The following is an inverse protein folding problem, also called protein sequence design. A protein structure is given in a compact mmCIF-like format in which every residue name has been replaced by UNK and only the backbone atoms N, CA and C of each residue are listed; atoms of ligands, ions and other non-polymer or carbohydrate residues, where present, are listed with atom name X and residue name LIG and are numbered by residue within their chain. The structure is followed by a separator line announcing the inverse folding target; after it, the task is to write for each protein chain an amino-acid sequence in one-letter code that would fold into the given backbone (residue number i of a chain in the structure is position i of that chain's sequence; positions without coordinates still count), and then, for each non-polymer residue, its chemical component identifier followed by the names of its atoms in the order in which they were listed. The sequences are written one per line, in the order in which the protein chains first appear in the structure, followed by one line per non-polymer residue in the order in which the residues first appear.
data_IF_679239066234
#
_entry.id   IF_679239066234
#
_cell.length_a   1.000
_cell.length_b   1.000
_cell.length_c   1.000
_cell.angle_alpha   90.00
_cell.angle_beta   90.00
_cell.angle_gamma   90.00
#
_symmetry.space_group_name_H-M   'P 1'
#
loop_
_entity.id
_entity.type
_entity.pdbx_description
1 polymer ?
#
# COMPACT_ATOMS: atom_id res chain seq x y z
N UNK A 1 3.27 -18.48 -2.94
CA UNK A 1 1.37 -19.06 -2.99
C UNK A 1 1.23 -19.64 -1.75
N UNK A 2 0.98 -21.39 -2.24
CA UNK A 2 1.16 -22.46 -1.47
C UNK A 2 0.98 -22.31 -0.68
N UNK A 3 2.30 -22.09 0.28
CA UNK A 3 2.60 -22.17 1.88
C UNK A 3 1.76 -21.30 2.82
N UNK A 4 1.97 -19.95 2.04
CA UNK A 4 1.55 -18.99 2.84
C UNK A 4 -0.23 -19.31 3.03
N UNK A 5 -0.85 -19.23 1.95
CA UNK A 5 -2.12 -20.10 2.15
C UNK A 5 -2.22 -21.28 3.04
N UNK A 6 -1.64 -22.24 3.26
CA UNK A 6 -1.68 -23.31 4.33
C UNK A 6 -0.96 -23.06 5.52
N UNK A 7 -0.25 -21.47 5.71
CA UNK A 7 0.08 -20.73 7.01
C UNK A 7 -0.73 -20.28 7.11
N UNK A 8 -1.75 -19.35 6.26
CA UNK A 8 -2.56 -18.61 7.07
C UNK A 8 -4.12 -18.65 6.89
N UNK A 9 -4.59 -18.36 8.11
CA UNK A 9 -6.34 -18.36 8.07
C UNK A 9 -6.47 -16.90 7.41
N UNK A 10 -6.65 -16.30 7.18
CA UNK A 10 -6.95 -14.74 6.53
C UNK A 10 -6.81 -14.92 5.64
N UNK A 11 -7.55 -13.68 4.70
CA UNK A 11 -7.47 -13.04 3.99
C UNK A 11 -6.26 -12.82 3.51
N UNK A 12 -5.79 -13.40 2.18
CA UNK A 12 -4.42 -12.84 1.80
C UNK A 12 -4.97 -12.19 0.21
N UNK A 13 -3.77 -10.87 0.38
CA UNK A 13 -3.31 -10.22 -0.69
C UNK A 13 -2.25 -10.37 -2.00
N UNK A 14 -2.26 -11.08 -3.37
CA UNK A 14 -1.00 -11.14 -3.74
C UNK A 14 -0.26 -9.83 -4.26
N UNK A 15 0.49 -9.24 -4.35
CA UNK A 15 1.17 -8.57 -4.39
C UNK A 15 2.05 -8.41 -6.11
N UNK A 16 1.68 -7.89 -7.36
CA UNK A 16 3.17 -8.30 -8.28
C UNK A 16 3.76 -7.01 -8.69
N UNK A 17 4.99 -7.50 -9.05
CA UNK A 17 5.64 -6.42 -9.84
C UNK A 17 5.70 -6.37 -11.29
N UNK A 18 5.45 -6.10 -12.38
CA UNK A 18 5.36 -6.16 -13.47
C UNK A 18 6.78 -6.23 -14.51
N UNK A 19 7.68 -5.76 -13.45
CA UNK A 19 9.43 -5.82 -14.01
C UNK A 19 9.72 -7.43 -13.63
N UNK A 20 8.64 -8.09 -13.20
CA UNK A 20 9.35 -10.07 -13.29
C UNK A 20 8.78 -10.24 -14.95
N UNK A 21 8.05 -10.06 -15.33
CA UNK A 21 7.04 -10.18 -16.52
C UNK A 21 5.57 -10.97 -16.47
N UNK A 22 5.36 -10.80 -17.92
CA UNK A 22 3.56 -10.88 -17.77
C UNK A 22 2.80 -12.26 -17.60
N UNK A 23 4.10 -13.01 -18.27
CA UNK A 23 3.93 -14.68 -17.65
C UNK A 23 4.05 -15.06 -16.35
N UNK A 24 5.25 -14.82 -15.93
CA UNK A 24 5.58 -15.20 -14.25
C UNK A 24 4.20 -14.61 -13.16
N UNK A 25 3.81 -13.24 -13.92
CA UNK A 25 3.27 -12.67 -12.99
C UNK A 25 1.62 -12.93 -13.73
N UNK A 26 0.98 -13.63 -14.28
CA UNK A 26 -0.18 -13.87 -14.66
C UNK A 26 -0.16 -15.47 -13.91
N UNK A 27 1.06 -16.31 -13.58
CA UNK A 27 1.29 -17.84 -13.75
C UNK A 27 0.53 -17.75 -11.92
N UNK A 28 1.38 -16.61 -11.06
CA UNK A 28 1.22 -16.34 -10.05
C UNK A 28 -0.55 -15.80 -9.42
N UNK A 29 -0.33 -14.77 -10.14
CA UNK A 29 -1.95 -14.43 -9.86
C UNK A 29 -3.15 -15.22 -10.42
N UNK A 30 -3.16 -16.25 -11.19
CA UNK A 30 -3.83 -16.97 -11.08
C UNK A 30 -3.91 -18.16 -10.29
N UNK A 31 -2.94 -18.40 -9.86
CA UNK A 31 -2.65 -19.59 -8.64
C UNK A 31 -2.88 -18.65 -7.14
N UNK A 32 -2.98 -17.92 -7.26
CA UNK A 32 -3.89 -17.09 -5.63
C UNK A 32 -5.58 -17.03 -6.11
N UNK A 33 -5.49 -17.14 -6.93
CA UNK A 33 -7.24 -16.92 -7.55
C UNK A 33 -7.38 -18.49 -7.07
N UNK A 34 -6.82 -19.51 -7.57
CA UNK A 34 -7.45 -20.39 -6.78
C UNK A 34 -7.33 -21.92 -5.71
N UNK A 35 -6.10 -20.91 -5.05
CA UNK A 35 -6.09 -20.49 -3.90
C UNK A 35 -6.81 -20.07 -2.68
N UNK A 36 -7.89 -19.37 -3.53
CA UNK A 36 -9.06 -17.97 -2.55
C UNK A 36 -7.81 -16.96 -2.45
N UNK A 37 -7.45 -16.48 -2.90
CA UNK A 37 -6.74 -14.99 -2.32
C UNK A 37 -7.96 -14.11 -2.19
N UNK A 38 -7.77 -12.88 -1.30
CA UNK A 38 -9.13 -11.90 -1.84
C UNK A 38 -8.51 -10.89 -2.91
N UNK A 39 -7.49 -10.62 -3.19
CA UNK A 39 -7.28 -9.67 -4.14
C UNK A 39 -6.00 -10.09 -4.95
N UNK A 40 -5.58 -9.43 -6.48
CA UNK A 40 -4.40 -9.08 -6.28
C UNK A 40 -4.14 -7.89 -6.56
N UNK A 41 -2.87 -7.76 -6.39
CA UNK A 41 -2.52 -6.25 -6.83
C UNK A 41 -1.06 -5.89 -7.69
N UNK A 42 -0.85 -4.52 -8.24
CA UNK A 42 0.30 -4.10 -8.56
C UNK A 42 0.92 -3.00 -8.38
N UNK A 43 2.54 -2.89 -8.02
CA UNK A 43 3.12 -2.25 -7.30
C UNK A 43 3.49 -1.08 -8.78
N UNK A 44 3.12 -0.31 -8.73
CA UNK A 44 3.92 0.91 -9.67
C UNK A 44 4.78 1.45 -9.40
N UNK A 45 4.93 1.52 -8.22
CA UNK A 45 6.02 3.27 -7.62
C UNK A 45 7.54 2.54 -7.77
N UNK A 46 7.78 1.35 -8.23
CA UNK A 46 8.93 0.90 -8.41
C UNK A 46 9.48 0.64 -9.77
N UNK A 47 10.14 1.84 -9.78
CA UNK A 47 10.71 3.06 -11.28
C UNK A 47 12.16 2.11 -10.80
N UNK A 48 13.16 1.66 -12.06
CA UNK A 48 14.46 1.14 -12.32
C UNK A 48 14.94 2.87 -11.59
N UNK A 49 15.86 2.88 -10.96
CA UNK A 49 16.43 4.07 -10.07
C UNK A 49 18.02 3.95 -11.09
N UNK A 50 18.61 5.15 -11.66
CA UNK A 50 18.84 6.30 -12.45
C UNK A 50 19.47 6.76 -13.04
N UNK A 51 19.94 7.00 -14.21
CA UNK A 51 20.26 8.09 -14.86
C UNK A 51 21.04 7.80 -16.37
N UNK A 52 20.63 8.93 -17.49
CA UNK A 52 21.27 8.02 -18.53
C UNK A 52 23.02 7.85 -18.50
N UNK A 53 22.90 6.57 -19.22
CA UNK A 53 24.44 6.21 -19.01
C UNK A 53 24.46 4.78 -17.77
N UNK A 54 23.66 4.98 -16.82
CA UNK A 54 24.15 3.84 -16.32
C UNK A 54 23.77 2.44 -16.21
N UNK A 55 23.97 1.42 -16.59
CA UNK A 55 24.11 -0.43 -16.29
C UNK A 55 23.61 -0.43 -14.98
N UNK A 56 22.53 -0.55 -14.26
CA UNK A 56 22.31 -1.54 -13.11
C UNK A 56 22.05 -2.51 -13.54
N UNK A 57 22.78 -3.71 -13.30
CA UNK A 57 22.47 -5.15 -13.14
C UNK A 57 21.67 -5.56 -12.23
N UNK A 58 20.12 -5.29 -11.85
CA UNK A 58 19.22 -5.81 -10.67
C UNK A 58 19.49 -7.68 -11.06
N UNK A 59 20.05 -7.83 -10.28
CA UNK A 59 20.16 -9.46 -10.16
C UNK A 59 18.98 -9.59 -9.57
N UNK A 60 18.62 -10.89 -9.93
CA UNK A 60 17.64 -12.09 -9.38
C UNK A 60 18.06 -12.28 -8.39
N UNK A 61 17.89 -13.19 -7.27
CA UNK A 61 18.85 -14.17 -6.28
C UNK A 61 19.58 -14.93 -7.18
N UNK A 62 19.33 -15.24 -8.49
CA UNK A 62 19.56 -16.27 -9.32
C UNK A 62 20.64 -15.44 -10.72
N UNK A 63 21.08 -14.09 -10.62
CA UNK A 63 22.09 -13.57 -11.22
C UNK A 63 21.11 -13.06 -12.34
N UNK A 64 20.09 -13.42 -12.78
CA UNK A 64 19.73 -12.90 -14.32
C UNK A 64 19.22 -11.22 -14.28
N UNK A 65 19.41 -10.88 -15.11
CA UNK A 65 18.22 -9.55 -15.63
C UNK A 65 16.87 -9.38 -15.10
N UNK A 66 16.17 -8.79 -14.71
CA UNK A 66 15.23 -8.69 -14.26
C UNK A 66 14.53 -7.94 -15.99
N UNK A 67 13.55 -9.14 -16.68
CA UNK A 67 13.16 -8.85 -17.88
C UNK A 67 11.54 -8.06 -17.87
N UNK A 68 10.62 -7.30 -16.94
CA UNK A 68 9.79 -7.04 -16.93
C UNK A 68 9.81 -5.35 -17.35
N UNK A 69 8.74 -4.61 -17.57
CA UNK A 69 8.95 -3.23 -18.23
C UNK A 69 8.11 -2.44 -17.38
N UNK A 70 8.56 -0.78 -17.52
CA UNK A 70 7.34 0.26 -16.72
C UNK A 70 6.16 -0.22 -16.62
N UNK A 71 5.35 -0.47 -15.30
CA UNK A 71 3.71 -0.37 -15.03
C UNK A 71 3.29 0.81 -15.48
N UNK A 72 2.47 0.59 -16.61
CA UNK A 72 1.11 1.26 -17.25
C UNK A 72 -0.25 0.96 -16.84
N UNK A 73 -1.27 1.95 -16.78
CA UNK A 73 -2.30 1.83 -16.68
C UNK A 73 -2.89 0.42 -17.56
N UNK A 74 -2.45 -0.21 -18.99
CA UNK A 74 -2.71 -0.94 -19.65
C UNK A 74 -2.34 -2.75 -18.39
N UNK A 75 -2.06 -2.21 -17.65
CA UNK A 75 -1.09 -3.32 -16.96
C UNK A 75 -2.54 -3.83 -15.98
N UNK A 76 -3.17 -2.72 -15.15
CA UNK A 76 -4.22 -2.95 -14.78
C UNK A 76 -5.45 -3.41 -15.52
N UNK A 77 -5.52 -2.65 -16.75
CA UNK A 77 -6.76 -3.56 -17.68
C UNK A 77 -5.70 -4.95 -17.93
N UNK A 78 -4.85 -5.39 -18.25
CA UNK A 78 -4.56 -6.89 -18.56
C UNK A 78 -4.36 -7.24 -17.08
N UNK A 79 -4.50 -7.29 -16.01
CA UNK A 79 -4.51 -7.97 -15.34
C UNK A 79 -5.81 -8.00 -14.72
N UNK A 80 -6.78 -7.24 -14.84
CA UNK A 80 -8.64 -7.44 -14.88
C UNK A 80 -8.53 -8.61 -16.08
N UNK A 81 -8.37 -8.61 -16.51
CA UNK A 81 -8.20 -9.82 -17.96
C UNK A 81 -7.58 -11.10 -17.35
N UNK A 82 -6.56 -11.07 -16.70
CA UNK A 82 -6.11 -12.40 -15.91
C UNK A 82 -6.50 -13.08 -14.93
N UNK A 83 -7.25 -12.79 -13.93
CA UNK A 83 -8.25 -13.13 -13.16
C UNK A 83 -9.35 -12.61 -12.21
N UNK A 84 -10.22 -12.77 -11.96
CA UNK A 84 -11.68 -12.02 -11.06
C UNK A 84 -11.27 -11.50 -10.15
N UNK A 85 -10.49 -12.10 -9.54
CA UNK A 85 -10.05 -11.09 -7.93
C UNK A 85 -10.17 -9.50 -8.12
N UNK A 86 -9.98 -9.40 -7.13
CA UNK A 86 -10.62 -7.80 -7.15
C UNK A 86 -8.22 -7.13 -7.47
N UNK A 87 -8.36 -5.70 -7.80
CA UNK A 87 -6.98 -5.81 -8.28
C UNK A 87 -6.62 -4.58 -7.85
N UNK A 88 -5.60 -4.16 -6.36
CA UNK A 88 -5.22 -3.27 -5.78
C UNK A 88 -3.98 -3.12 -6.52
N UNK A 89 -4.01 -1.46 -6.67
CA UNK A 89 -3.04 -0.65 -7.51
C UNK A 89 -2.34 -0.11 -6.48
N UNK A 90 -0.77 -0.11 -5.88
CA UNK A 90 0.12 0.35 -4.77
C UNK A 90 0.70 1.25 -5.65
N UNK A 91 1.52 2.13 -4.89
CA UNK A 91 2.24 3.35 -5.58
C UNK A 91 1.44 4.94 -5.70
N UNK A 92 0.59 5.34 -5.49
CA UNK A 92 -0.16 6.25 -5.99
C UNK A 92 0.08 7.29 -5.08
N UNK A 93 0.95 8.48 -5.38
CA UNK A 93 1.28 9.56 -4.69
C UNK A 93 0.84 11.01 -5.42
N UNK A 94 -0.11 10.80 -5.90
CA UNK A 94 -0.64 12.19 -6.54
C UNK A 94 -2.60 11.89 -7.47
N UNK A 95 -3.04 12.60 -7.29
CA UNK A 95 -4.60 12.77 -7.85
C UNK A 95 -4.70 12.10 -9.42
N UNK A 96 -3.79 12.44 -10.26
CA UNK A 96 -4.10 12.40 -11.85
C UNK A 96 -3.76 10.74 -11.88
N UNK A 97 -2.50 9.98 -11.01
CA UNK A 97 -2.31 8.79 -11.07
C UNK A 97 -3.37 8.43 -10.51
N UNK A 98 -4.31 8.38 -9.68
CA UNK A 98 -5.47 7.75 -8.51
C UNK A 98 -6.33 7.80 -9.95
N UNK A 99 -7.12 8.83 -10.55
CA UNK A 99 -8.08 8.81 -11.45
C UNK A 99 -7.25 7.99 -12.37
N UNK A 100 -6.46 7.89 -13.10
CA UNK A 100 -5.39 7.12 -14.32
C UNK A 100 -5.94 5.70 -13.30
N UNK A 101 -5.45 5.19 -12.17
CA UNK A 101 -5.50 3.72 -12.11
C UNK A 101 -7.04 3.43 -11.34
N UNK A 102 -8.43 4.59 -10.83
CA UNK A 102 -9.34 3.90 -10.78
C UNK A 102 -9.94 3.62 -12.33
N UNK A 103 -9.51 4.50 -13.75
CA UNK A 103 -10.24 4.59 -15.02
C UNK A 103 -9.33 3.27 -15.73
N UNK A 104 -8.54 2.82 -15.85
CA UNK A 104 -7.74 1.52 -15.83
C UNK A 104 -8.78 0.27 -14.92
N UNK A 105 -9.85 0.36 -13.78
CA UNK A 105 -10.26 -0.73 -13.03
C UNK A 105 -9.77 -1.12 -12.31
N UNK A 106 -8.94 -0.38 -11.50
CA UNK A 106 -8.29 -0.42 -10.13
C UNK A 106 -9.65 -0.57 -9.38
N UNK A 107 -9.75 -2.16 -8.35
CA UNK A 107 -10.74 -1.88 -7.48
C UNK A 107 -10.16 -1.07 -6.16
N UNK A 108 -9.34 -0.88 -5.77
CA UNK A 108 -8.63 -0.28 -4.68
C UNK A 108 -7.17 0.67 -4.85
N UNK A 109 -7.13 1.30 -4.27
CA UNK A 109 -5.64 2.42 -4.89
C UNK A 109 -5.03 2.34 -2.91
N UNK A 110 -3.80 2.32 -2.97
CA UNK A 110 -3.01 2.54 -1.51
C UNK A 110 -1.97 3.89 -2.29
N UNK A 111 -1.81 4.49 -1.39
CA UNK A 111 -1.14 6.09 -1.05
C UNK A 111 0.12 5.42 -0.48
N UNK A 112 0.95 5.38 -1.21
CA UNK A 112 2.21 4.65 -0.89
C UNK A 112 3.49 4.97 -1.64
N UNK A 113 4.44 5.54 -0.51
CA UNK A 113 5.92 5.89 -1.39
C UNK A 113 6.85 4.58 -0.93
N UNK A 114 6.54 3.50 -1.12
CA UNK A 114 7.58 2.34 -0.98
C UNK A 114 7.81 2.49 0.40
N UNK A 115 7.33 3.08 1.58
CA UNK A 115 8.29 3.33 2.94
C UNK A 115 9.71 4.10 2.81
N UNK A 116 9.41 5.19 1.63
CA UNK A 116 10.54 5.88 1.42
C UNK A 116 11.88 5.25 1.33
N UNK A 117 11.84 4.77 0.10
CA UNK A 117 12.83 3.68 -0.47
C UNK A 117 12.83 3.68 -1.99
N UNK A 118 12.28 5.15 -3.03
CA UNK A 118 12.38 4.57 -4.05
C UNK A 118 13.08 6.10 -5.07
N UNK A 119 12.12 7.52 -4.32
CA UNK A 119 12.62 8.24 -4.66
C UNK A 119 12.63 8.75 -3.46
N UNK A 120 13.79 9.51 -3.05
CA UNK A 120 14.20 10.75 -2.00
C UNK A 120 14.12 12.27 -2.16
N UNK A 121 13.46 12.61 -1.65
CA UNK A 121 12.64 13.77 -0.97
C UNK A 121 11.15 14.28 -1.74
N UNK A 122 10.67 12.55 -2.14
CA UNK A 122 9.13 12.58 -1.98
C UNK A 122 8.34 13.03 -1.23
N UNK A 123 7.19 13.68 -1.00
CA UNK A 123 6.43 14.20 -0.03
C UNK A 123 6.22 12.87 0.91
N UNK A 124 5.55 13.36 2.02
CA UNK A 124 5.08 12.07 3.00
C UNK A 124 3.86 11.13 2.16
N UNK A 125 3.86 10.15 2.29
CA UNK A 125 2.20 9.33 2.10
C UNK A 125 0.83 9.99 2.44
N UNK A 126 1.22 10.52 4.19
CA UNK A 126 -0.14 10.63 4.61
C UNK A 126 -0.13 12.40 4.26
N UNK A 127 1.22 12.78 3.39
CA UNK A 127 0.45 14.58 2.95
C UNK A 127 -0.17 13.78 1.48
N UNK A 128 0.17 13.05 0.82
CA UNK A 128 -0.25 11.78 -0.29
C UNK A 128 -2.04 12.35 -0.32
N UNK A 129 -2.43 11.72 1.06
CA UNK A 129 -3.90 11.03 0.99
C UNK A 129 -4.84 12.48 0.98
N UNK A 130 -5.21 12.94 1.67
CA UNK A 130 -6.58 13.90 1.12
C UNK A 130 -6.71 14.05 -0.63
N UNK A 131 -4.97 14.70 -1.23
CA UNK A 131 -5.63 14.93 -2.78
C UNK A 131 -6.21 13.63 -3.34
N UNK A 132 -5.83 12.37 -3.03
CA UNK A 132 -6.21 11.05 -4.09
C UNK A 132 -7.04 10.78 -3.73
N UNK A 133 -7.85 10.77 -2.23
CA UNK A 133 -9.13 10.85 -1.46
C UNK A 133 -10.34 11.38 -2.93
N UNK A 134 -10.08 12.70 -3.11
CA UNK A 134 -10.74 13.37 -3.47
C UNK A 134 -11.02 13.43 -5.08
N UNK A 135 -9.70 12.76 -5.08
CA UNK A 135 -9.69 12.20 -6.79
C UNK A 135 -10.02 11.05 -7.20
N UNK A 136 -10.23 10.29 -6.08
CA UNK A 136 -10.96 9.04 -5.99
C UNK A 136 -11.98 8.98 -6.11
N UNK A 137 -12.83 9.90 -5.25
CA UNK A 137 -14.00 10.29 -5.22
C UNK A 137 -15.09 9.12 -4.78
N UNK A 138 -14.76 8.65 -3.49
CA UNK A 138 -15.23 7.44 -3.00
C UNK A 138 -15.78 6.41 -4.32
N UNK A 139 -15.37 6.02 -5.28
CA UNK A 139 -15.34 5.05 -6.18
C UNK A 139 -14.53 4.15 -5.70
N UNK A 140 -13.57 4.08 -5.31
CA UNK A 140 -13.23 2.64 -4.50
C UNK A 140 -12.51 2.91 -3.32
N UNK A 141 -12.15 1.78 -2.56
CA UNK A 141 -11.40 2.40 -1.41
C UNK A 141 -10.04 2.44 -1.08
N UNK A 142 -9.45 3.95 -0.99
CA UNK A 142 -8.12 4.74 -0.58
C UNK A 142 -7.53 3.93 0.96
N UNK A 143 -6.41 2.67 0.32
CA UNK A 143 -5.13 2.38 1.69
C UNK A 143 -4.42 3.55 1.89
N UNK A 144 -3.82 3.16 2.67
CA UNK A 144 -2.40 3.92 2.80
C UNK A 144 -1.14 3.22 3.96
N UNK A 145 -0.30 3.42 3.30
CA UNK A 145 0.98 2.74 4.14
C UNK A 145 2.03 4.12 3.86
N UNK A 146 3.46 3.88 4.84
CA UNK A 146 4.92 4.39 4.32
C UNK A 146 4.27 5.14 5.85
N UNK A 147 4.82 4.72 6.62
CA UNK A 147 5.03 5.65 8.15
C UNK A 147 4.69 5.45 9.34
N UNK A 148 2.91 4.35 9.50
CA UNK A 148 2.04 4.42 10.25
C UNK A 148 2.76 4.00 11.71
N UNK A 149 3.10 4.39 12.48
CA UNK A 149 3.83 3.97 13.76
C UNK A 149 3.17 3.43 15.20
N UNK A 150 2.30 4.28 15.21
CA UNK A 150 1.10 4.18 16.62
C UNK A 150 -0.41 4.32 16.21
N UNK A 151 -1.39 4.00 17.13
CA UNK A 151 -2.73 3.70 16.94
C UNK A 151 -3.44 5.47 16.29
N UNK A 152 -2.39 6.09 16.93
CA UNK A 152 -2.58 7.23 16.88
C UNK A 152 -2.76 7.87 15.01
N UNK A 153 -1.60 7.25 14.38
CA UNK A 153 -1.42 7.49 13.07
C UNK A 153 -2.29 6.38 11.86
N UNK A 154 -2.88 5.28 12.92
CA UNK A 154 -3.96 4.82 11.93
C UNK A 154 -5.36 5.62 12.02
N UNK A 155 -5.58 6.35 13.16
CA UNK A 155 -6.66 7.21 13.40
C UNK A 155 -6.96 8.55 12.77
N UNK A 156 -5.34 8.61 12.44
CA UNK A 156 -4.99 9.91 11.98
C UNK A 156 -5.40 9.93 10.17
N UNK A 157 -4.89 8.69 9.56
CA UNK A 157 -4.86 8.25 8.44
C UNK A 157 -6.34 8.34 7.93
N UNK A 158 -7.02 7.14 8.81
CA UNK A 158 -8.24 7.24 8.85
C UNK A 158 -9.31 8.91 8.57
N UNK A 159 -9.72 9.63 9.38
CA UNK A 159 -9.90 10.43 9.27
C UNK A 159 -9.33 11.87 8.11
N UNK A 160 -8.45 11.19 7.35
CA UNK A 160 -8.21 11.98 6.56
C UNK A 160 -8.65 11.48 5.31
N UNK A 161 -9.31 10.43 5.51
CA UNK A 161 -9.96 9.64 4.34
C UNK A 161 -9.76 7.98 3.66
N UNK A 162 -8.66 7.46 4.87
CA UNK A 162 -8.23 6.16 4.27
C UNK A 162 -9.35 5.50 4.70
N UNK A 163 -9.50 4.57 3.94
CA UNK A 163 -10.04 3.26 4.40
C UNK A 163 -9.54 1.94 5.51
N UNK A 164 -8.09 1.71 5.54
CA UNK A 164 -7.74 1.34 6.12
C UNK A 164 -5.75 1.36 6.05
N UNK A 165 -5.27 1.18 7.03
CA UNK A 165 -3.77 0.92 6.63
C UNK A 165 -2.83 0.26 6.89
N UNK A 166 -1.88 0.00 6.15
CA UNK A 166 -0.92 -1.24 5.84
C UNK A 166 0.75 -1.06 6.39
N UNK A 167 1.01 -2.12 7.19
CA UNK A 167 1.78 -2.36 7.95
C UNK A 167 3.06 -2.71 7.35
N UNK A 168 4.37 -2.41 7.24
CA UNK A 168 5.16 -2.71 6.67
C UNK A 168 6.51 -3.09 7.50
N UNK A 169 7.25 -2.44 7.88
CA UNK A 169 8.55 -2.71 8.72
C UNK A 169 8.32 -3.27 9.80
N UNK A 170 7.73 -2.48 10.66
CA UNK A 170 6.86 -3.07 12.37
C UNK A 170 6.87 -4.83 12.36
N UNK A 171 6.12 -5.31 11.08
CA UNK A 171 5.89 -6.78 10.92
C UNK A 171 7.48 -7.71 10.86
N UNK A 172 8.38 -6.84 9.92
CA UNK A 172 9.54 -7.16 10.11
C UNK A 172 9.93 -7.52 11.30
N UNK A 173 10.34 -6.43 12.23
CA UNK A 173 11.04 -5.81 13.10
C UNK A 173 10.56 -7.33 13.80
N UNK A 174 8.91 -7.41 14.58
CA UNK A 174 8.30 -8.06 15.34
C UNK A 174 8.58 -9.75 14.59
N UNK A 175 8.47 -10.06 13.56
CA UNK A 175 9.42 -11.28 13.35
C UNK A 175 10.33 -11.72 13.41
N UNK A 176 11.52 -10.40 13.19
CA UNK A 176 13.39 -10.57 13.89
C UNK A 176 13.40 -10.54 15.38
N UNK A 177 12.09 -10.33 16.06
CA UNK A 177 12.32 -10.30 17.47
C UNK A 177 12.11 -11.42 18.24
N UNK A 178 10.98 -11.87 17.75
CA UNK A 178 9.86 -13.06 18.31
C UNK A 178 9.20 -13.85 17.63
N UNK A 179 9.59 -14.01 16.18
CA UNK A 179 9.00 -14.63 15.28
C UNK A 179 7.45 -14.42 15.16
N UNK A 180 6.81 -15.00 14.66
CA UNK A 180 4.86 -15.05 15.15
C UNK A 180 4.63 -14.52 16.23
N UNK A 181 4.96 -14.45 17.64
CA UNK A 181 4.62 -13.87 18.83
C UNK A 181 5.05 -12.35 18.86
N UNK A 182 6.10 -12.02 17.95
CA UNK A 182 6.61 -10.42 17.78
C UNK A 182 5.54 -9.98 17.09
N UNK A 183 4.97 -10.65 15.63
CA UNK A 183 4.04 -9.88 15.11
C UNK A 183 2.84 -9.83 15.68
N UNK A 184 2.56 -10.80 16.48
CA UNK A 184 1.19 -11.00 17.25
C UNK A 184 1.05 -9.92 17.67
N UNK A 185 2.15 -9.58 18.65
CA UNK A 185 2.61 -8.27 20.09
C UNK A 185 2.81 -6.98 19.57
N UNK A 186 2.94 -6.95 18.00
CA UNK A 186 3.05 -5.67 16.95
C UNK A 186 1.77 -4.86 17.07
N UNK A 187 0.95 -6.05 16.32
CA UNK A 187 -0.55 -5.90 15.85
C UNK A 187 -1.45 -5.43 17.27
N UNK A 188 -1.23 -6.16 18.47
CA UNK A 188 -1.82 -6.07 19.97
C UNK A 188 -1.20 -4.65 20.21
N UNK A 189 -0.12 -4.11 19.89
CA UNK A 189 0.19 -2.49 20.71
C UNK A 189 -0.80 -1.63 19.41
N UNK A 190 -0.95 -2.29 17.95
CA UNK A 190 -1.72 -1.31 17.39
C UNK A 190 -3.16 -0.62 17.67
N UNK A 191 -3.39 -2.00 17.94
CA UNK A 191 -4.98 -1.80 18.38
C UNK A 191 -5.36 -1.59 19.95
N UNK A 192 -4.41 -2.26 20.92
CA UNK A 192 -4.75 -1.10 22.18
C UNK A 192 -4.74 0.65 22.13
N UNK A 193 -3.14 0.85 21.21
CA UNK A 193 -3.52 2.64 21.39
C UNK A 193 -4.57 3.01 20.29
N UNK A 194 -4.88 2.18 19.26
CA UNK A 194 -6.23 2.53 18.64
C UNK A 194 -7.66 2.83 18.55
N UNK A 195 -7.48 1.81 20.45
CA UNK A 195 -8.71 1.96 21.59
C UNK A 195 -8.79 3.16 22.24
N UNK A 196 -7.48 3.21 22.55
CA UNK A 196 -7.11 4.48 23.43
C UNK A 196 -7.66 5.46 22.47
N UNK A 197 -7.07 6.21 21.60
CA UNK A 197 -7.22 7.09 20.71
C UNK A 197 -8.74 7.30 20.53
N UNK A 198 -9.32 6.52 19.99
CA UNK A 198 -10.88 6.36 19.64
C UNK A 198 -11.65 6.62 20.93
N UNK A 199 -11.60 6.22 22.31
CA UNK A 199 -11.79 6.71 23.10
C UNK A 199 -11.76 7.86 23.82
N UNK A 200 -10.37 8.67 23.56
CA UNK A 200 -10.03 9.87 23.95
C UNK A 200 -10.78 10.75 22.72
N UNK A 201 -10.93 10.72 21.62
CA UNK A 201 -11.73 11.53 20.75
C UNK A 201 -13.41 11.55 20.55
N UNK A 202 -13.72 10.23 21.24
CA UNK A 202 -14.99 10.36 21.79
C UNK A 202 -15.40 9.50 20.34
N UNK A 203 -15.06 9.09 19.58
CA UNK A 203 -15.78 8.23 18.67
C UNK A 203 -15.60 6.63 18.73
N UNK A 204 -16.96 6.00 18.60
CA UNK A 204 -17.06 4.61 19.27
C UNK A 204 -16.78 3.20 18.59
N UNK A 205 -16.08 3.73 16.90
CA UNK A 205 -15.85 2.70 15.84
C UNK A 205 -14.92 2.98 14.85
N UNK A 206 -14.13 2.50 14.55
CA UNK A 206 -13.41 3.04 13.64
C UNK A 206 -13.69 3.63 12.05
N UNK A 207 -14.97 2.96 12.00
CA UNK A 207 -16.36 3.47 10.80
C UNK A 207 -16.28 4.80 10.82
N UNK A 208 -16.68 5.30 12.36
CA UNK A 208 -17.32 6.54 12.40
C UNK A 208 -16.27 7.81 12.93
N UNK A 209 -15.17 7.62 12.35
CA UNK A 209 -13.93 8.48 12.29
C UNK A 209 -13.89 9.47 10.72
N UNK A 210 -14.04 10.48 11.18
CA UNK A 210 -14.22 11.37 10.44
C UNK A 210 -12.76 12.97 10.11
N UNK A 211 -12.97 13.87 9.44
CA UNK A 211 -12.08 14.60 9.60
C UNK A 211 -12.51 15.80 11.11
N UNK A 212 -13.83 15.82 11.52
CA UNK A 212 -13.97 16.53 12.77
C UNK A 212 -13.07 16.37 13.59
N UNK A 213 -12.10 14.90 14.27
CA UNK A 213 -11.34 15.01 15.22
C UNK A 213 -10.20 15.57 14.95
N UNK A 214 -9.85 16.37 13.56
CA UNK A 214 -8.23 16.73 13.09
C UNK A 214 -8.14 18.10 13.46
N UNK A 215 -7.80 19.05 14.24
CA UNK A 215 -7.12 20.00 14.18
C UNK A 215 -6.09 20.83 12.87
N UNK A 216 -6.10 21.22 12.04
CA UNK A 216 -5.31 21.60 11.24
C UNK A 216 -4.94 23.30 11.42
N UNK A 217 -3.92 23.40 12.48
CA UNK A 217 -3.63 24.58 12.14
C UNK A 217 -3.12 25.09 11.17
N UNK A 218 -3.02 25.86 9.96
CA UNK A 218 -2.22 26.66 9.79
C UNK A 218 -1.09 27.08 10.14
N UNK A 219 0.14 26.43 10.17
CA UNK A 219 1.45 26.90 10.42
C UNK A 219 1.86 28.15 9.75
N UNK A 220 1.39 29.44 10.35
CA UNK A 220 1.88 30.42 9.56
C UNK A 220 3.73 31.04 9.92
N UNK A 221 4.13 29.90 11.18
CA UNK A 221 5.37 30.15 11.22
C UNK A 221 6.22 30.62 9.78
N UNK A 222 7.68 30.70 10.36
CA UNK A 222 8.42 30.61 9.09
C UNK A 222 9.13 29.32 8.38
N UNK A 223 8.44 29.17 7.27
CA UNK A 223 9.28 28.24 6.31
C UNK A 223 10.78 27.84 6.85
N UNK A 224 11.20 26.49 7.24
CA UNK A 224 12.28 26.62 7.33
C UNK A 224 13.18 26.10 5.84
N UNK A 225 14.40 27.19 5.95
CA UNK A 225 15.00 27.62 4.70
C UNK A 225 15.54 26.33 4.25
#
# INVERSE_FOLDING_TARGET
PKEWRAAAKSPLVFMAYMNRGKEEVSEYAKMSEDLGFAAVGITMDTVKPVKIGDEVPLSTKDGKPRKGHKSTPRDIEWMKQQVNLPVVVKGIMGAEDAQTAVNAGADAVVVSNHGGRILDYNRAALEALPDVVEAVGGRVPVLLDSGVRSGGDIVKALALGARAVLIGRPVAWGVGAFGAEGVERVFGIFAEEMQRVLAMTGVGRARDVTRAILFRDHWEGPRPL
#
